data_IF_626592187620
#
_entry.id   IF_626592187620
#
_cell.length_a   1.000
_cell.length_b   1.000
_cell.length_c   1.000
_cell.angle_alpha   90.00
_cell.angle_beta   90.00
_cell.angle_gamma   90.00
#
_symmetry.space_group_name_H-M   'P 1'
#
loop_
_entity.id
_entity.type
_entity.pdbx_description
1 polymer ?
#
# COMPACT_ATOMS: atom_id res chain seq x y z
N UNK A 1 47.52 -25.17 -58.34
CA UNK A 1 46.54 -26.41 -57.52
C UNK A 1 46.76 -26.48 -56.32
N UNK A 2 46.21 -25.75 -55.21
CA UNK A 2 46.31 -25.99 -53.99
C UNK A 2 45.83 -26.75 -52.97
N UNK A 3 46.38 -27.65 -52.41
CA UNK A 3 46.02 -28.67 -51.48
C UNK A 3 44.93 -28.41 -50.20
N UNK A 4 44.01 -29.42 -50.36
CA UNK A 4 42.71 -28.85 -48.82
C UNK A 4 43.41 -29.91 -47.79
N UNK A 5 43.18 -29.21 -46.85
CA UNK A 5 43.18 -30.29 -45.11
C UNK A 5 42.57 -28.87 -43.86
N UNK A 6 41.66 -29.79 -43.25
CA UNK A 6 40.35 -29.45 -42.92
C UNK A 6 39.73 -28.58 -42.08
N UNK A 7 38.43 -28.34 -41.47
CA UNK A 7 38.12 -27.49 -41.21
C UNK A 7 37.07 -28.13 -39.40
N UNK A 8 37.84 -28.64 -38.62
CA UNK A 8 37.33 -28.56 -37.03
C UNK A 8 37.45 -27.11 -36.45
N UNK A 9 35.68 -26.97 -36.14
CA UNK A 9 35.33 -25.73 -35.45
C UNK A 9 35.52 -26.21 -34.02
N UNK A 10 36.25 -25.85 -33.08
CA UNK A 10 36.09 -25.97 -31.57
C UNK A 10 34.88 -24.59 -31.19
N UNK A 11 34.16 -25.45 -30.45
CA UNK A 11 32.94 -24.92 -29.71
C UNK A 11 34.11 -23.60 -28.57
N UNK A 12 33.50 -22.44 -28.44
CA UNK A 12 33.83 -21.29 -27.91
C UNK A 12 32.80 -21.23 -26.32
N UNK A 13 32.69 -21.37 -25.35
CA UNK A 13 31.44 -21.55 -24.18
C UNK A 13 31.35 -19.86 -24.21
N UNK A 14 29.85 -19.99 -24.45
CA UNK A 14 29.46 -18.83 -24.19
C UNK A 14 28.66 -18.86 -22.48
N UNK A 15 29.45 -18.48 -21.72
CA UNK A 15 28.49 -18.46 -20.24
C UNK A 15 27.68 -17.39 -20.40
N UNK A 16 26.22 -17.70 -19.98
CA UNK A 16 25.10 -17.25 -19.98
C UNK A 16 25.22 -16.11 -18.71
N UNK A 17 25.39 -14.97 -18.72
CA UNK A 17 24.62 -14.36 -17.80
C UNK A 17 23.24 -14.49 -17.94
N UNK A 18 23.15 -14.74 -16.59
CA UNK A 18 21.48 -14.63 -16.62
C UNK A 18 20.61 -13.16 -16.74
N UNK A 19 19.90 -13.24 -18.06
CA UNK A 19 18.86 -12.34 -18.10
C UNK A 19 17.94 -12.30 -17.07
N UNK A 20 17.40 -11.80 -16.30
CA UNK A 20 16.45 -11.21 -15.75
C UNK A 20 15.02 -11.37 -16.60
N UNK A 21 13.71 -11.69 -16.45
CA UNK A 21 12.83 -12.03 -16.96
C UNK A 21 12.46 -10.70 -17.73
N UNK A 22 12.42 -9.90 -18.53
CA UNK A 22 12.32 -8.85 -19.55
C UNK A 22 10.73 -8.37 -18.68
N UNK A 23 10.28 -8.09 -18.14
CA UNK A 23 8.67 -7.58 -17.52
C UNK A 23 7.79 -7.85 -18.89
N UNK A 24 7.01 -7.77 -18.80
CA UNK A 24 5.71 -8.00 -19.91
C UNK A 24 5.55 -6.46 -20.38
N UNK A 25 5.53 -5.96 -21.57
CA UNK A 25 5.41 -4.63 -21.74
C UNK A 25 4.19 -3.85 -21.12
N UNK A 26 3.32 -4.48 -20.40
CA UNK A 26 2.34 -4.10 -20.07
C UNK A 26 2.36 -3.50 -18.34
N UNK A 27 2.82 -3.85 -17.47
CA UNK A 27 3.59 -3.67 -16.03
C UNK A 27 3.95 -2.06 -16.04
N UNK A 28 2.99 -1.47 -15.12
CA UNK A 28 3.75 0.12 -15.40
C UNK A 28 4.94 0.37 -14.84
N UNK A 29 6.13 0.89 -15.09
CA UNK A 29 6.92 0.94 -15.05
C UNK A 29 7.58 2.55 -15.37
N UNK A 30 8.55 3.21 -14.70
CA UNK A 30 8.93 4.48 -14.14
C UNK A 30 9.36 4.61 -15.48
N UNK A 31 10.23 4.03 -16.44
CA UNK A 31 10.37 4.10 -17.50
C UNK A 31 9.31 5.01 -18.66
N UNK A 32 7.95 4.60 -18.44
CA UNK A 32 6.87 5.31 -19.07
C UNK A 32 6.97 6.98 -18.74
N UNK A 33 7.77 7.23 -17.70
CA UNK A 33 7.66 8.47 -16.93
C UNK A 33 8.91 9.68 -17.60
N UNK A 34 9.66 8.34 -18.20
CA UNK A 34 11.28 8.94 -18.84
C UNK A 34 12.50 9.00 -17.82
N UNK A 35 12.11 7.76 -16.78
CA UNK A 35 13.73 7.50 -15.59
C UNK A 35 13.62 6.35 -15.68
N UNK A 36 14.34 5.67 -14.84
CA UNK A 36 14.99 4.38 -14.29
C UNK A 36 13.78 3.99 -13.42
N UNK A 37 13.46 2.85 -12.95
CA UNK A 37 13.18 2.21 -11.82
C UNK A 37 13.64 3.25 -10.83
N UNK A 38 12.59 3.44 -9.86
CA UNK A 38 12.91 4.19 -8.71
C UNK A 38 13.98 3.62 -8.04
N UNK A 39 13.92 2.07 -7.43
CA UNK A 39 14.93 1.38 -6.63
C UNK A 39 16.44 1.33 -7.34
N UNK A 40 16.57 2.04 -8.85
CA UNK A 40 17.89 1.80 -9.63
C UNK A 40 18.76 3.26 -8.69
N UNK A 41 17.89 4.56 -8.37
CA UNK A 41 18.63 5.18 -7.51
C UNK A 41 18.76 5.34 -6.47
N UNK A 42 20.01 5.69 -6.07
CA UNK A 42 20.95 5.90 -4.45
C UNK A 42 19.83 6.51 -3.60
N UNK A 43 19.35 7.49 -4.26
CA UNK A 43 18.12 8.04 -3.87
C UNK A 43 17.31 9.00 -4.96
N UNK A 44 15.95 9.13 -4.26
CA UNK A 44 15.02 10.15 -4.83
C UNK A 44 15.13 11.03 -4.06
N UNK A 45 14.71 12.04 -4.68
CA UNK A 45 14.60 13.36 -3.75
C UNK A 45 13.22 14.39 -4.12
N UNK A 46 12.62 14.08 -3.19
CA UNK A 46 11.74 15.10 -3.38
C UNK A 46 11.68 16.79 -2.64
N UNK A 47 11.86 17.54 -3.83
CA UNK A 47 12.14 19.23 -3.24
C UNK A 47 11.24 20.06 -2.98
N UNK A 48 9.46 19.65 -3.38
CA UNK A 48 8.19 19.96 -2.88
C UNK A 48 8.68 20.33 -0.99
N UNK A 49 7.54 21.26 -0.90
CA UNK A 49 7.64 21.30 1.10
C UNK A 49 7.30 20.03 1.61
N UNK A 50 7.73 20.15 3.04
CA UNK A 50 7.24 19.08 3.89
C UNK A 50 5.62 18.63 3.51
N UNK A 51 5.12 19.47 4.09
CA UNK A 51 3.16 19.24 3.64
C UNK A 51 2.95 18.37 2.35
N UNK A 52 3.46 19.22 1.50
CA UNK A 52 2.92 18.60 0.08
C UNK A 52 4.02 16.66 -0.30
N UNK A 53 4.82 16.74 0.64
CA UNK A 53 5.52 15.17 0.71
C UNK A 53 4.49 14.68 1.34
N UNK A 54 4.41 15.33 2.88
CA UNK A 54 3.44 14.34 3.73
C UNK A 54 1.84 13.92 3.65
N UNK A 55 1.38 14.92 2.29
CA UNK A 55 0.27 14.63 1.56
C UNK A 55 0.59 13.16 0.47
N UNK A 56 1.72 13.17 -0.18
CA UNK A 56 1.83 11.99 -1.02
C UNK A 56 3.42 12.25 -1.51
N UNK A 57 3.98 11.21 -1.74
CA UNK A 57 5.78 11.29 -2.55
C UNK A 57 5.58 10.15 -3.51
N UNK A 58 6.89 9.80 -3.73
CA UNK A 58 7.08 8.54 -4.56
C UNK A 58 7.71 7.84 -3.52
N UNK A 59 7.07 6.53 -3.76
CA UNK A 59 7.34 5.40 -2.35
C UNK A 59 9.06 5.04 -2.39
N UNK A 60 9.73 5.16 -1.05
CA UNK A 60 11.02 5.74 -0.87
C UNK A 60 11.68 6.69 -0.83
N UNK A 61 11.07 7.70 -1.85
CA UNK A 61 11.97 9.16 -1.49
C UNK A 61 12.00 9.74 -0.15
N UNK A 62 12.72 10.44 -0.05
CA UNK A 62 13.01 11.44 0.73
C UNK A 62 12.77 13.01 0.56
N UNK A 63 12.26 14.16 1.95
CA UNK A 63 12.06 14.95 1.43
C UNK A 63 13.59 15.88 1.73
N UNK A 64 13.76 16.47 0.94
CA UNK A 64 15.10 17.57 1.24
C UNK A 64 14.28 19.15 0.52
N UNK A 65 13.71 19.77 0.92
CA UNK A 65 12.71 20.71 0.26
C UNK A 65 13.74 21.91 -0.18
N UNK A 66 13.43 22.76 -1.36
CA UNK A 66 13.91 23.71 -1.15
C UNK A 66 13.02 24.93 -0.42
N UNK A 67 12.13 24.83 -0.66
CA UNK A 67 11.38 25.89 0.65
C UNK A 67 10.79 25.01 1.45
N UNK A 68 10.88 25.32 2.90
CA UNK A 68 9.52 24.70 3.98
C UNK A 68 8.31 25.34 3.60
N UNK A 69 7.19 25.21 4.74
CA UNK A 69 6.49 24.95 4.54
C UNK A 69 5.83 26.78 4.78
N UNK A 70 6.52 27.54 5.44
CA UNK A 70 6.42 28.74 5.70
C UNK A 70 6.76 29.71 4.56
N UNK A 71 7.99 29.47 4.21
CA UNK A 71 8.63 29.54 2.75
C UNK A 71 7.80 29.64 1.96
N UNK A 72 7.13 28.44 1.72
CA UNK A 72 6.27 28.62 0.54
C UNK A 72 5.48 29.03 0.12
N UNK A 73 4.32 29.46 1.49
CA UNK A 73 3.05 30.01 1.86
C UNK A 73 3.52 31.75 1.76
N UNK A 74 4.69 32.37 1.97
CA UNK A 74 5.41 33.49 1.54
C UNK A 74 5.54 34.40 -0.06
N UNK A 75 6.24 32.88 -0.25
CA UNK A 75 6.53 32.65 -1.82
C UNK A 75 4.89 32.58 -3.06
N UNK A 76 4.68 32.08 -2.42
CA UNK A 76 3.45 31.83 -3.22
C UNK A 76 2.37 33.06 -3.25
N UNK A 77 2.47 33.87 -1.71
CA UNK A 77 2.02 34.83 -1.81
C UNK A 77 1.98 36.12 -2.71
N UNK A 78 3.50 36.14 -2.22
CA UNK A 78 4.35 37.15 -3.33
C UNK A 78 4.41 37.10 -4.77
N UNK A 79 4.17 35.49 -5.03
CA UNK A 79 4.10 35.17 -6.52
C UNK A 79 2.60 35.85 -7.36
N UNK A 80 1.78 35.90 -6.20
CA UNK A 80 0.83 36.66 -6.91
C UNK A 80 0.53 38.03 -6.89
N UNK A 81 1.23 39.28 -6.25
CA UNK A 81 1.07 40.02 -6.17
C UNK A 81 2.35 40.78 -7.07
N UNK A 82 4.12 40.48 -6.61
CA UNK A 82 5.07 40.72 -7.31
C UNK A 82 5.93 39.35 -7.64
N UNK A 83 5.68 38.84 -8.76
CA UNK A 83 6.56 38.16 -9.43
C UNK A 83 8.23 37.61 -9.34
N UNK A 84 8.69 38.73 -9.73
CA UNK A 84 10.05 39.40 -9.48
C UNK A 84 10.65 39.05 -8.30
N UNK A 85 10.11 39.94 -7.11
CA UNK A 85 10.08 39.48 -5.43
C UNK A 85 10.61 37.71 -5.14
N UNK A 86 9.24 37.05 -5.72
CA UNK A 86 8.95 35.85 -5.26
C UNK A 86 9.89 35.50 -5.51
N UNK A 87 10.00 35.79 -6.93
CA UNK A 87 11.50 34.66 -7.48
C UNK A 87 12.60 35.39 -6.90
N UNK A 88 13.01 36.47 -6.77
CA UNK A 88 14.35 36.78 -5.68
C UNK A 88 14.61 35.73 -4.08
N UNK A 89 13.03 36.45 -3.38
CA UNK A 89 12.94 35.51 -2.12
C UNK A 89 13.19 33.86 -1.74
N UNK A 90 12.27 33.41 -3.14
CA UNK A 90 12.31 31.95 -2.89
C UNK A 90 13.64 31.43 -3.82
N UNK A 91 14.79 31.88 -4.36
CA UNK A 91 15.77 31.54 -4.78
C UNK A 91 16.73 32.25 -3.19
N UNK A 92 17.07 32.47 -2.78
CA UNK A 92 17.51 33.07 -1.38
C UNK A 92 16.98 31.61 -1.02
N UNK A 93 15.92 31.41 -0.40
CA UNK A 93 15.48 30.33 0.12
C UNK A 93 16.02 28.97 -0.20
N UNK A 94 15.73 28.81 -1.22
CA UNK A 94 16.25 27.62 -2.14
C UNK A 94 17.68 27.31 -2.25
N UNK A 95 19.20 28.22 -2.11
CA UNK A 95 20.25 28.19 -2.08
C UNK A 95 20.60 27.85 -0.53
N UNK A 96 20.03 28.20 0.36
CA UNK A 96 20.18 28.51 1.95
C UNK A 96 19.71 26.75 2.29
N UNK A 97 18.66 26.53 1.54
CA UNK A 97 18.15 24.93 2.36
C UNK A 97 18.95 24.11 1.21
N UNK A 98 19.66 23.96 0.36
CA UNK A 98 20.08 23.55 -0.55
C UNK A 98 21.40 23.17 0.14
N UNK A 99 22.12 24.01 0.44
CA UNK A 99 23.24 24.36 1.24
C UNK A 99 23.27 23.21 2.33
N UNK A 100 22.49 23.63 3.44
CA UNK A 100 22.19 22.91 4.67
C UNK A 100 21.84 21.36 4.18
N UNK A 101 20.95 21.14 3.08
CA UNK A 101 20.88 19.73 2.88
C UNK A 101 22.43 19.11 2.44
N UNK A 102 22.94 19.66 1.39
CA UNK A 102 24.33 19.39 1.01
C UNK A 102 25.10 19.08 1.89
N UNK A 103 25.29 19.45 2.88
CA UNK A 103 26.17 19.34 4.32
C UNK A 103 25.47 17.93 5.24
N UNK A 104 24.41 17.68 5.32
CA UNK A 104 23.50 16.86 6.76
C UNK A 104 23.71 15.67 5.69
N UNK A 105 22.96 15.84 4.17
CA UNK A 105 22.46 14.12 3.71
C UNK A 105 23.11 13.85 2.14
N UNK A 106 23.64 14.84 1.57
CA UNK A 106 24.55 14.83 0.15
C UNK A 106 25.57 14.52 0.35
N UNK A 107 26.36 14.51 1.18
CA UNK A 107 28.05 14.44 1.64
C UNK A 107 27.97 12.74 2.01
N UNK A 108 27.24 12.09 2.85
CA UNK A 108 27.04 10.69 2.46
C UNK A 108 27.27 9.84 1.87
N UNK A 109 26.84 10.74 0.28
CA UNK A 109 26.66 9.68 -1.01
C UNK A 109 27.73 9.54 -1.87
N UNK A 110 28.21 8.60 -2.73
CA UNK A 110 29.20 8.19 -3.53
C UNK A 110 29.35 9.57 -4.87
N UNK A 111 30.30 9.88 -4.91
CA UNK A 111 30.54 10.56 -6.56
C UNK A 111 29.90 9.75 -7.59
N UNK A 112 29.87 8.04 -7.25
CA UNK A 112 29.21 6.87 -8.82
C UNK A 112 27.83 7.14 -8.93
N UNK A 113 27.09 7.96 -7.26
CA UNK A 113 25.79 7.22 -6.86
C UNK A 113 24.97 8.38 -8.47
N UNK A 114 23.94 7.71 -8.02
CA UNK A 114 22.77 8.13 -9.26
C UNK A 114 21.80 8.58 -8.63
N UNK A 115 21.13 10.15 -8.50
CA UNK A 115 20.06 10.48 -7.69
C UNK A 115 19.25 11.00 -9.13
N UNK A 116 17.66 11.04 -8.20
CA UNK A 116 16.88 11.13 -9.11
C UNK A 116 16.16 13.16 -8.32
N UNK A 117 15.87 13.69 -8.45
CA UNK A 117 15.33 15.14 -8.23
C UNK A 117 13.83 14.89 -9.09
N UNK A 118 12.87 15.25 -7.93
CA UNK A 118 11.81 16.05 -8.39
C UNK A 118 11.27 17.10 -7.82
N UNK A 119 10.16 17.61 -8.20
CA UNK A 119 9.28 18.75 -7.65
C UNK A 119 7.89 18.80 -8.01
N UNK A 120 6.52 19.43 -8.02
CA UNK A 120 5.67 19.51 -7.95
C UNK A 120 5.35 18.90 -9.66
N UNK A 121 6.14 19.86 -10.62
CA UNK A 121 6.20 19.70 -12.32
C UNK A 121 7.20 19.81 -13.00
N UNK A 122 8.35 19.26 -11.88
CA UNK A 122 10.08 19.18 -13.35
C UNK A 122 10.15 20.55 -13.39
N UNK A 123 9.36 21.81 -12.67
CA UNK A 123 10.52 22.99 -12.88
C UNK A 123 11.01 23.38 -12.12
N UNK A 124 11.60 24.79 -11.42
CA UNK A 124 12.86 25.68 -11.13
C UNK A 124 12.98 24.95 -9.80
N UNK A 125 12.13 24.19 -9.27
CA UNK A 125 12.53 23.64 -7.86
C UNK A 125 13.73 22.32 -7.83
N UNK A 126 13.08 21.73 -8.46
CA UNK A 126 13.88 20.36 -9.19
C UNK A 126 15.33 20.64 -9.99
N UNK A 127 14.95 21.99 -10.52
CA UNK A 127 16.34 22.08 -11.65
C UNK A 127 17.38 22.50 -10.36
N UNK A 128 17.06 23.67 -10.25
CA UNK A 128 17.97 24.24 -9.19
C UNK A 128 19.05 22.94 -8.00
N UNK A 129 18.18 22.29 -7.67
CA UNK A 129 18.94 21.28 -6.77
C UNK A 129 19.92 20.45 -7.67
N UNK A 130 19.17 19.86 -8.75
CA UNK A 130 19.78 19.20 -9.75
C UNK A 130 20.98 19.98 -10.61
N UNK A 131 21.25 20.82 -10.68
CA UNK A 131 21.98 21.37 -11.34
C UNK A 131 23.22 21.77 -10.19
N UNK A 132 22.85 21.88 -8.73
CA UNK A 132 23.75 22.05 -7.68
C UNK A 132 24.41 20.37 -8.09
N UNK A 133 23.89 19.26 -7.82
CA UNK A 133 24.16 18.00 -7.57
C UNK A 133 25.11 17.70 -8.80
N UNK A 134 24.33 17.86 -9.64
CA UNK A 134 25.51 17.91 -11.06
C UNK A 134 26.76 18.52 -11.01
N UNK A 135 26.75 19.75 -10.50
CA UNK A 135 28.28 20.79 -9.97
C UNK A 135 29.02 19.88 -9.09
N UNK A 136 28.11 19.11 -7.94
CA UNK A 136 29.01 18.83 -7.37
C UNK A 136 29.94 17.36 -7.78
N UNK A 137 29.06 16.69 -9.08
CA UNK A 137 29.74 15.56 -9.58
C UNK A 137 28.47 14.53 -9.80
N UNK A 138 27.90 14.62 -9.17
CA UNK A 138 26.49 13.47 -9.19
C UNK A 138 26.33 13.09 -10.60
N UNK A 139 25.45 12.03 -10.92
CA UNK A 139 24.69 11.66 -11.92
C UNK A 139 23.72 11.73 -11.54
N UNK A 140 22.29 13.04 -12.33
CA UNK A 140 21.30 13.48 -12.13
C UNK A 140 20.11 13.63 -12.88
N UNK A 141 19.14 12.57 -12.14
CA UNK A 141 17.78 12.70 -13.38
C UNK A 141 16.90 13.11 -12.52
N UNK A 142 16.12 13.99 -13.68
CA UNK A 142 14.96 15.02 -13.47
C UNK A 142 13.82 14.47 -14.00
N UNK A 143 12.70 13.84 -13.07
CA UNK A 143 11.39 13.52 -13.12
C UNK A 143 10.59 14.29 -14.40
N UNK A 144 10.40 13.99 -15.36
CA UNK A 144 9.42 14.61 -16.43
C UNK A 144 8.40 15.10 -16.07
N UNK A 145 8.11 16.30 -16.11
CA UNK A 145 6.51 16.89 -15.59
C UNK A 145 6.17 16.37 -13.96
N UNK A 146 7.47 15.73 -12.90
CA UNK A 146 7.16 15.89 -11.43
C UNK A 146 6.36 15.48 -11.11
N UNK A 147 6.02 15.53 -10.04
CA UNK A 147 5.30 14.45 -9.03
C UNK A 147 4.09 14.35 -9.75
N UNK A 148 3.25 16.03 -10.22
CA UNK A 148 1.65 16.04 -10.95
C UNK A 148 1.54 14.71 -12.54
N UNK A 149 3.52 14.47 -12.96
CA UNK A 149 3.04 13.48 -13.84
C UNK A 149 3.18 12.16 -13.38
N UNK A 150 3.79 11.96 -12.13
CA UNK A 150 3.69 10.35 -11.62
C UNK A 150 2.62 10.29 -11.17
N UNK A 151 1.42 11.48 -10.50
CA UNK A 151 0.00 11.15 -9.89
C UNK A 151 -0.48 11.11 -11.43
N UNK A 152 -0.29 11.05 -12.56
CA UNK A 152 -0.88 11.10 -13.84
C UNK A 152 -0.59 9.60 -13.98
N UNK A 153 0.06 9.27 -13.89
CA UNK A 153 0.95 7.58 -14.17
C UNK A 153 0.24 6.88 -13.25
N UNK A 154 0.50 7.49 -11.61
CA UNK A 154 -0.47 6.20 -10.31
C UNK A 154 -2.02 6.29 -10.93
N UNK A 155 -2.72 7.03 -11.08
CA UNK A 155 -4.21 6.57 -11.72
C UNK A 155 -4.24 6.22 -12.66
N UNK A 156 -3.62 6.43 -13.81
CA UNK A 156 -4.09 5.36 -15.24
C UNK A 156 -3.36 4.05 -15.33
N UNK A 157 -2.19 3.78 -14.51
CA UNK A 157 -2.18 2.21 -13.83
C UNK A 157 -2.71 1.49 -13.43
N UNK A 158 -3.60 2.25 -12.17
CA UNK A 158 -4.08 1.69 -11.28
C UNK A 158 -5.82 1.45 -11.99
N UNK A 159 -6.12 2.20 -13.05
CA UNK A 159 -6.94 1.61 -14.02
C UNK A 159 -7.05 0.58 -14.39
N UNK A 160 -5.70 0.07 -15.07
CA UNK A 160 -5.20 -1.04 -15.58
C UNK A 160 -5.17 -2.31 -15.11
N UNK A 161 -3.87 -2.14 -14.54
CA UNK A 161 -3.20 -3.17 -13.86
C UNK A 161 -4.20 -4.32 -12.51
N UNK A 162 -4.81 -3.74 -12.10
CA UNK A 162 -6.00 -4.72 -11.26
C UNK A 162 -6.30 -6.14 -11.77
N UNK A 163 -6.57 -6.04 -13.47
CA UNK A 163 -7.51 -6.62 -14.65
C UNK A 163 -6.13 -7.57 -14.90
N UNK A 164 -4.97 -7.15 -14.88
CA UNK A 164 -4.07 -8.48 -15.06
C UNK A 164 -3.65 -9.04 -13.69
N UNK A 165 -3.89 -8.84 -12.46
CA UNK A 165 -3.72 -9.34 -11.75
C UNK A 165 -4.56 -10.58 -11.34
N UNK A 166 -4.43 -12.03 -10.96
CA UNK A 166 -5.44 -13.03 -10.78
C UNK A 166 -5.22 -12.91 -8.93
N UNK A 167 -6.24 -12.35 -8.50
CA UNK A 167 -6.65 -12.22 -7.23
C UNK A 167 -7.28 -13.52 -6.39
N UNK A 168 -7.07 -13.67 -5.73
CA UNK A 168 -7.61 -15.22 -4.65
C UNK A 168 -8.28 -14.01 -3.34
N UNK A 169 -9.31 -14.31 -3.17
CA UNK A 169 -10.11 -13.52 -2.38
C UNK A 169 -10.63 -14.17 -1.13
N UNK A 170 -9.60 -13.98 -0.01
CA UNK A 170 -10.58 -14.63 0.96
C UNK A 170 -11.61 -13.94 2.28
N UNK A 171 -12.73 -14.45 1.99
CA UNK A 171 -13.67 -13.62 2.56
C UNK A 171 -14.02 -14.55 4.43
N UNK A 172 -14.79 -14.04 5.15
CA UNK A 172 -15.02 -14.99 6.52
C UNK A 172 -15.48 -14.03 7.38
N UNK A 173 -16.36 -14.24 8.55
CA UNK A 173 -16.45 -13.23 9.05
C UNK A 173 -15.82 -12.87 10.58
N UNK A 174 -16.25 -11.44 10.83
CA UNK A 174 -15.57 -10.78 11.84
C UNK A 174 -14.29 -11.78 12.78
N UNK A 175 -13.15 -11.10 12.77
CA UNK A 175 -12.15 -11.79 14.05
C UNK A 175 -11.50 -13.67 13.25
N UNK A 176 -12.26 -13.84 12.18
CA UNK A 176 -11.61 -14.92 11.67
C UNK A 176 -10.33 -15.39 11.29
N UNK A 177 -9.48 -14.18 11.31
CA UNK A 177 -7.94 -14.38 11.14
C UNK A 177 -7.20 -14.28 10.07
N UNK A 178 -8.38 -13.53 9.12
CA UNK A 178 -8.43 -13.19 7.62
C UNK A 178 -6.42 -12.56 6.91
N UNK A 179 -6.83 -11.12 8.14
CA UNK A 179 -5.62 -10.65 7.86
C UNK A 179 -4.04 -11.60 8.35
N UNK A 180 -4.02 -12.01 9.57
CA UNK A 180 -3.33 -12.54 9.84
C UNK A 180 -2.62 -14.08 9.29
N UNK A 181 -3.67 -14.53 8.86
CA UNK A 181 -3.82 -15.74 7.85
C UNK A 181 -2.90 -15.04 6.03
N UNK A 182 -3.20 -13.97 5.77
CA UNK A 182 -2.67 -13.38 4.68
C UNK A 182 -1.36 -13.00 5.19
N UNK A 183 -1.14 -12.57 6.18
CA UNK A 183 0.67 -12.56 6.58
C UNK A 183 1.29 -14.37 6.62
N UNK A 184 0.44 -14.71 6.97
CA UNK A 184 0.88 -16.14 6.86
C UNK A 184 1.49 -16.67 6.04
N UNK A 185 0.49 -16.18 5.10
CA UNK A 185 1.16 -16.90 3.61
C UNK A 185 2.06 -16.32 2.51
N UNK A 186 2.16 -14.53 3.13
CA UNK A 186 3.48 -14.14 2.57
C UNK A 186 4.35 -14.34 3.24
N UNK A 187 4.55 -14.89 4.51
CA UNK A 187 6.00 -15.24 5.02
C UNK A 187 6.10 -16.92 4.73
N UNK A 188 5.16 -17.68 3.93
CA UNK A 188 5.55 -18.76 3.15
C UNK A 188 6.05 -18.42 1.47
N UNK A 189 5.59 -16.97 1.41
CA UNK A 189 6.65 -16.77 -0.05
C UNK A 189 5.30 -16.47 -1.08
N UNK A 190 4.11 -16.09 -0.74
CA UNK A 190 2.90 -16.36 -1.97
C UNK A 190 2.49 -14.66 -1.81
N UNK A 191 2.25 -13.67 -3.15
CA UNK A 191 1.97 -12.62 -2.59
C UNK A 191 0.73 -12.37 -2.42
N UNK A 192 0.54 -11.26 -1.80
CA UNK A 192 -0.22 -10.81 -0.95
C UNK A 192 -0.43 -9.36 -0.76
N UNK A 193 -1.59 -8.87 -1.14
CA UNK A 193 -2.27 -7.72 -1.03
C UNK A 193 -2.73 -7.29 0.77
N UNK A 194 -2.40 -6.78 1.41
CA UNK A 194 -2.89 -6.28 2.84
C UNK A 194 -3.33 -4.53 2.43
N UNK A 195 -4.50 -4.89 2.41
CA UNK A 195 -5.22 -3.30 1.95
C UNK A 195 -5.63 -2.47 3.56
N UNK A 196 -5.92 -3.38 4.39
CA UNK A 196 -5.93 -2.86 6.12
C UNK A 196 -4.52 -1.82 6.35
N UNK A 197 -3.44 -2.89 5.83
CA UNK A 197 -1.96 -2.81 6.08
C UNK A 197 -1.70 -1.11 5.72
N UNK A 198 -1.95 -1.57 4.40
CA UNK A 198 -1.72 0.07 2.95
C UNK A 198 -2.85 1.15 3.77
N UNK A 199 -4.17 0.81 4.49
CA UNK A 199 -4.89 1.89 4.72
C UNK A 199 -4.60 2.26 6.27
N UNK A 200 -4.02 1.54 7.20
CA UNK A 200 -4.12 1.54 8.07
C UNK A 200 -4.78 1.72 9.20
N UNK A 201 -6.12 0.89 8.54
CA UNK A 201 -7.35 0.95 9.39
C UNK A 201 -7.77 -0.65 9.30
N UNK A 202 -8.53 -1.32 10.15
CA UNK A 202 -9.37 -2.41 9.95
C UNK A 202 -10.29 -2.83 9.88
N UNK A 203 -10.60 -1.98 8.08
CA UNK A 203 -12.02 -1.90 7.29
C UNK A 203 -13.70 -1.95 7.92
N UNK A 204 -13.51 -1.30 9.71
CA UNK A 204 -14.74 -1.79 10.32
C UNK A 204 -15.03 -0.28 10.70
N UNK A 205 -16.00 0.13 11.26
CA UNK A 205 -16.33 0.89 12.30
C UNK A 205 -15.57 1.30 13.53
N UNK A 206 -14.80 -0.02 13.94
CA UNK A 206 -14.41 0.12 14.95
C UNK A 206 -12.71 0.35 14.19
N UNK A 207 -12.49 0.00 13.51
CA UNK A 207 -11.39 0.20 12.53
C UNK A 207 -10.25 0.97 12.41
N UNK A 208 -10.57 2.41 13.20
CA UNK A 208 -8.98 3.26 13.46
C UNK A 208 -8.61 3.10 14.22
N UNK A 209 -7.28 2.93 14.43
CA UNK A 209 -5.97 2.90 15.18
C UNK A 209 -5.70 4.16 15.55
N UNK A 210 -5.68 4.11 17.44
CA UNK A 210 -5.05 4.82 18.05
C UNK A 210 -3.82 5.17 17.52
N UNK A 211 -3.65 6.63 17.60
CA UNK A 211 -1.96 6.86 16.98
C UNK A 211 -1.35 6.56 15.69
N UNK A 212 -2.33 5.87 14.89
CA UNK A 212 -1.85 5.51 13.59
C UNK A 212 -3.07 6.01 12.59
N UNK A 213 -3.22 7.28 12.24
CA UNK A 213 -3.80 7.94 11.40
C UNK A 213 -4.00 7.46 9.98
N UNK A 214 -5.22 7.22 9.74
CA UNK A 214 -5.31 6.86 7.45
C UNK A 214 -4.02 7.82 6.70
N UNK A 215 -3.86 7.24 5.61
CA UNK A 215 -2.79 7.76 4.93
C UNK A 215 -4.07 8.91 4.16
N UNK A 216 -3.57 9.85 3.04
CA UNK A 216 -4.04 10.41 2.39
C UNK A 216 -4.92 9.68 1.02
N UNK A 217 -5.51 9.79 0.67
CA UNK A 217 -6.09 9.06 -0.52
C UNK A 217 -4.81 8.91 -1.49
N UNK A 218 -4.21 9.99 -1.50
CA UNK A 218 -3.14 10.24 -2.83
C UNK A 218 -2.08 9.07 -2.05
N UNK A 219 -1.75 9.36 -1.10
CA UNK A 219 -0.62 8.12 -0.61
C UNK A 219 -0.89 6.85 -0.77
N UNK A 220 -2.57 6.48 0.05
CA UNK A 220 -2.38 5.01 -0.48
C UNK A 220 -2.65 4.86 -1.84
N UNK A 221 -3.16 5.28 -2.84
CA UNK A 221 -3.26 5.06 -4.39
C UNK A 221 -1.36 5.04 -4.41
N UNK A 222 -0.76 5.57 -4.23
CA UNK A 222 0.72 5.66 -4.96
C UNK A 222 1.42 4.26 -3.86
N UNK A 223 0.97 3.66 -2.83
CA UNK A 223 1.48 2.69 -1.98
C UNK A 223 0.83 1.65 -2.94
N UNK A 224 -0.51 1.74 -2.86
CA UNK A 224 -1.06 0.54 -3.61
C UNK A 224 0.01 -0.02 -5.06
N UNK A 225 -0.19 1.36 -6.22
CA UNK A 225 0.69 1.19 -7.25
C UNK A 225 1.89 0.05 -6.29
N UNK A 226 2.72 0.48 -6.10
CA UNK A 226 3.82 0.15 -5.77
C UNK A 226 4.17 -1.04 -5.56
N UNK A 227 3.05 -1.85 -4.54
CA UNK A 227 2.81 -2.88 -4.43
C UNK A 227 2.83 -3.96 -5.41
N UNK A 228 1.23 -3.47 -6.72
CA UNK A 228 0.84 -4.44 -7.35
C UNK A 228 1.89 -4.29 -8.62
N UNK A 229 2.30 -3.41 -8.72
CA UNK A 229 3.58 -3.48 -9.82
C UNK A 229 4.49 -4.09 -9.62
N UNK A 230 4.91 -5.03 -8.44
CA UNK A 230 5.82 -5.55 -7.97
C UNK A 230 5.59 -7.44 -8.23
N UNK A 231 4.33 -7.45 -8.44
CA UNK A 231 3.77 -9.01 -8.27
C UNK A 231 3.48 -9.58 -10.05
N UNK A 232 4.76 -10.46 -9.56
CA UNK A 232 4.23 -11.82 -10.97
C UNK A 232 2.95 -11.94 -11.33
N UNK A 233 2.29 -11.45 -12.74
CA UNK A 233 0.93 -11.92 -13.15
C UNK A 233 0.67 -13.49 -13.00
N UNK A 234 1.51 -14.03 -13.64
CA UNK A 234 1.58 -15.47 -13.44
C UNK A 234 1.20 -16.15 -12.44
N UNK A 235 1.37 -15.81 -11.09
CA UNK A 235 1.30 -16.34 -9.69
C UNK A 235 -0.21 -15.50 -9.02
N UNK A 236 -0.71 -16.18 -8.15
CA UNK A 236 -2.05 -15.52 -7.54
C UNK A 236 -1.59 -14.33 -6.92
N UNK A 237 -2.40 -13.35 -6.38
CA UNK A 237 -2.28 -12.96 -5.09
C UNK A 237 -3.39 -13.00 -4.25
N UNK A 238 -2.87 -13.10 -3.22
CA UNK A 238 -4.26 -13.35 -1.85
C UNK A 238 -4.47 -11.98 -1.30
N UNK A 239 -5.48 -11.50 -1.60
CA UNK A 239 -6.50 -10.59 -0.91
C UNK A 239 -7.41 -10.95 0.06
N UNK A 240 -7.71 -9.68 0.98
CA UNK A 240 -9.04 -10.19 1.98
C UNK A 240 -10.33 -9.66 1.43
N UNK A 241 -11.11 -9.90 1.92
CA UNK A 241 -12.71 -8.98 0.88
C UNK A 241 -13.20 -7.72 1.21
N UNK A 242 -12.18 -7.10 0.83
CA UNK A 242 -12.91 -5.55 1.44
C UNK A 242 -13.97 -5.00 0.58
N UNK A 243 -14.76 -3.84 1.45
CA UNK A 243 -15.49 -3.45 0.93
C UNK A 243 -15.02 -2.10 0.01
N UNK A 244 -15.68 -1.92 -0.99
CA UNK A 244 -15.27 -0.50 -1.86
C UNK A 244 -14.57 0.84 -0.74
N UNK A 245 -14.59 0.78 0.49
CA UNK A 245 -14.30 1.84 0.76
C UNK A 245 -13.60 1.07 2.41
N UNK A 246 -12.48 1.58 2.71
CA UNK A 246 -11.19 1.06 3.99
C UNK A 246 -11.63 2.16 4.83
N UNK A 247 -12.15 3.03 5.43
CA UNK A 247 -12.92 3.97 6.82
C UNK A 247 -13.01 4.88 5.16
N UNK A 248 -11.68 6.10 5.14
CA UNK A 248 -12.54 6.87 4.43
C UNK A 248 -11.75 6.98 3.16
N UNK A 249 -10.99 5.88 2.52
CA UNK A 249 -10.10 5.55 1.49
C UNK A 249 -10.89 4.93 0.51
N UNK A 250 -10.84 5.39 -0.35
CA UNK A 250 -11.81 4.63 -1.73
C UNK A 250 -10.88 3.47 -2.16
N UNK A 251 -11.22 2.86 -2.89
CA UNK A 251 -10.16 1.72 -3.64
C UNK A 251 -10.24 1.78 -5.03
N UNK A 252 -9.41 1.61 -5.90
CA UNK A 252 -9.91 2.00 -7.49
C UNK A 252 -10.98 0.68 -7.54
N UNK A 253 -11.70 1.02 -8.63
CA UNK A 253 -12.87 0.25 -9.37
C UNK A 253 -12.46 -1.08 -9.96
N UNK A 254 -11.01 -0.63 -11.01
CA UNK A 254 -10.62 -2.00 -11.37
C UNK A 254 -10.28 -2.92 -10.72
N UNK A 255 -9.50 -2.59 -9.38
CA UNK A 255 -8.88 -3.08 -8.35
C UNK A 255 -10.19 -3.94 -7.60
N UNK A 256 -11.50 -3.58 -7.34
CA UNK A 256 -12.37 -4.19 -6.74
C UNK A 256 -13.71 -4.63 -7.71
N UNK A 257 -13.57 -4.43 -8.92
CA UNK A 257 -14.13 -5.81 -10.21
C UNK A 257 -13.05 -6.78 -10.22
N UNK A 258 -11.78 -6.24 -10.01
CA UNK A 258 -10.91 -7.24 -10.61
C UNK A 258 -11.00 -8.81 -9.31
N UNK A 259 -10.86 -8.24 -8.01
CA UNK A 259 -11.54 -9.19 -6.89
C UNK A 259 -12.56 -9.28 -7.10
N UNK A 260 -13.77 -9.08 -7.54
CA UNK A 260 -15.22 -9.26 -7.79
C UNK A 260 -15.47 -10.50 -8.45
N UNK A 261 -14.55 -10.90 -9.63
CA UNK A 261 -14.43 -11.95 -10.36
C UNK A 261 -14.16 -13.00 -10.35
N UNK A 262 -14.10 -13.50 -8.87
CA UNK A 262 -13.74 -14.33 -8.14
C UNK A 262 -14.63 -14.85 -7.09
N UNK A 263 -14.68 -16.60 -7.19
CA UNK A 263 -14.84 -17.08 -5.72
C UNK A 263 -14.39 -17.02 -4.73
N UNK A 264 -14.67 -16.37 -3.74
CA UNK A 264 -13.92 -16.27 -2.85
C UNK A 264 -13.98 -17.49 -1.68
N UNK A 265 -12.58 -17.39 -1.26
CA UNK A 265 -12.40 -18.58 -0.13
C UNK A 265 -12.86 -18.28 1.27
N UNK A 266 -14.05 -19.00 1.56
CA UNK A 266 -14.44 -18.46 2.96
C UNK A 266 -13.65 -18.91 4.12
N UNK A 267 -13.18 -18.41 5.27
CA UNK A 267 -12.23 -18.77 5.92
C UNK A 267 -13.14 -18.50 7.17
N UNK A 268 -13.34 -20.09 8.20
CA UNK A 268 -13.75 -19.48 9.47
C UNK A 268 -12.99 -20.27 10.59
N UNK A 269 -13.64 -19.63 11.73
CA UNK A 269 -12.45 -20.11 12.79
C UNK A 269 -13.44 -20.20 14.19
N UNK A 270 -13.25 -20.88 15.39
CA UNK A 270 -14.25 -20.89 16.44
C UNK A 270 -14.39 -19.57 16.93
N UNK A 271 -15.43 -19.51 17.64
CA UNK A 271 -16.01 -18.26 18.39
C UNK A 271 -14.80 -17.71 19.35
N UNK A 272 -14.68 -18.49 20.33
CA UNK A 272 -13.73 -18.58 20.82
C UNK A 272 -12.60 -17.93 20.96
N UNK A 273 -11.47 -18.21 19.99
CA UNK A 273 -10.57 -18.03 18.97
C UNK A 273 -10.81 -16.71 18.44
N UNK A 274 -12.07 -16.30 17.82
CA UNK A 274 -12.42 -14.80 17.39
C UNK A 274 -12.36 -14.08 18.48
N UNK A 275 -12.95 -14.07 19.35
CA UNK A 275 -13.29 -13.05 20.96
C UNK A 275 -11.73 -12.87 20.93
N UNK A 276 -11.18 -13.92 21.50
CA UNK A 276 -9.25 -13.27 21.32
C UNK A 276 -8.38 -13.07 20.56
N UNK A 277 -8.45 -13.29 19.69
CA UNK A 277 -8.54 -12.34 18.46
C UNK A 277 -8.67 -10.84 18.68
N UNK A 278 -9.62 -10.65 18.85
CA UNK A 278 -10.30 -8.96 18.68
C UNK A 278 -9.98 -8.41 19.95
N UNK A 279 -9.51 -9.11 20.96
CA UNK A 279 -8.79 -8.66 22.30
C UNK A 279 -7.68 -8.60 22.01
N UNK A 280 -6.86 -9.15 21.43
CA UNK A 280 -5.06 -8.68 21.14
C UNK A 280 -5.22 -7.50 19.98
N UNK A 281 -6.37 -7.46 19.05
CA UNK A 281 -6.25 -6.24 18.27
C UNK A 281 -7.02 -4.95 18.59
N UNK A 282 -8.14 -5.18 19.59
CA UNK A 282 -8.41 -4.15 20.18
C UNK A 282 -8.07 -3.88 21.88
N UNK A 283 -6.78 -3.53 21.80
CA UNK A 283 -6.72 -3.93 23.73
C UNK A 283 -7.45 -3.06 24.06
N UNK A 284 -7.20 -1.07 23.56
CA UNK A 284 -8.13 -0.43 24.06
C UNK A 284 -9.80 -0.12 24.41
N UNK A 285 -10.23 -1.13 23.46
CA UNK A 285 -11.70 -1.41 23.57
C UNK A 285 -11.88 -2.85 24.63
N UNK A 286 -11.02 -3.54 25.34
CA UNK A 286 -11.50 -4.52 26.60
C UNK A 286 -11.04 -3.62 27.48
N UNK A 287 -9.75 -2.82 27.57
CA UNK A 287 -9.76 -2.39 28.54
C UNK A 287 -10.80 -1.07 28.92
N UNK A 288 -11.39 -0.29 27.86
CA UNK A 288 -12.24 0.80 27.83
C UNK A 288 -13.89 -0.18 26.95
N UNK A 289 -14.74 -1.39 27.63
CA UNK A 289 -15.79 -1.14 26.92
C UNK A 289 -17.04 -0.36 26.80
N UNK A 290 -16.99 0.77 27.33
CA UNK A 290 -17.66 1.53 27.39
C UNK A 290 -17.57 2.62 25.76
N UNK A 291 -16.16 3.03 25.65
CA UNK A 291 -15.74 3.73 24.74
C UNK A 291 -16.06 2.90 23.62
N UNK A 292 -15.69 1.66 23.43
CA UNK A 292 -16.46 0.85 21.87
C UNK A 292 -18.20 1.05 22.12
N UNK A 293 -18.64 1.00 23.31
CA UNK A 293 -20.47 0.93 22.77
C UNK A 293 -20.46 2.44 22.12
N UNK A 294 -20.21 3.33 23.23
CA UNK A 294 -20.22 4.78 22.41
C UNK A 294 -19.77 4.95 21.18
N UNK A 295 -18.48 4.16 20.37
CA UNK A 295 -18.32 4.21 18.99
C UNK A 295 -19.45 3.67 18.01
N UNK A 296 -19.86 2.55 18.70
CA UNK A 296 -20.95 1.62 17.91
C UNK A 296 -22.57 2.33 17.81
N UNK A 297 -22.65 3.16 18.89
CA UNK A 297 -24.07 4.11 18.90
C UNK A 297 -24.49 4.42 17.37
N UNK A 298 -24.03 4.63 16.63
CA UNK A 298 -24.14 4.87 14.61
C UNK A 298 -25.02 3.88 14.40
N UNK A 299 -24.69 2.22 15.03
CA UNK A 299 -25.58 1.26 14.32
C UNK A 299 -27.08 1.02 15.20
N UNK A 300 -27.62 2.12 16.10
CA UNK A 300 -28.93 1.78 16.45
C UNK A 300 -30.00 1.06 15.48
N UNK A 301 -29.88 2.28 14.47
CA UNK A 301 -30.91 2.08 13.52
C UNK A 301 -30.64 0.52 12.34
N UNK A 302 -29.41 -0.01 12.76
CA UNK A 302 -29.42 -1.58 12.20
C UNK A 302 -29.28 -2.36 13.37
N UNK A 303 -28.85 -2.52 14.48
CA UNK A 303 -29.50 -3.66 15.49
C UNK A 303 -30.19 -3.06 16.26
N UNK A 304 -30.88 -1.93 16.52
CA UNK A 304 -32.29 -1.75 17.42
C UNK A 304 -31.68 -1.18 18.81
N UNK A 305 -32.60 -1.45 19.44
CA UNK A 305 -32.81 -0.60 20.79
C UNK A 305 -32.01 -1.39 21.99
N UNK A 306 -32.90 -2.35 22.06
CA UNK A 306 -32.59 -3.41 22.39
C UNK A 306 -31.30 -4.01 22.88
N UNK A 307 -30.93 -4.53 21.68
CA UNK A 307 -29.90 -4.82 21.03
C UNK A 307 -28.52 -4.01 21.81
N UNK A 308 -28.76 -2.92 21.66
CA UNK A 308 -27.37 -1.66 21.79
C UNK A 308 -27.82 -1.90 23.68
N UNK A 309 -28.94 -1.58 24.23
CA UNK A 309 -29.03 -1.73 26.06
C UNK A 309 -28.03 -2.88 26.34
N UNK A 310 -28.48 -3.78 25.41
CA UNK A 310 -27.51 -5.00 25.87
C UNK A 310 -26.12 -5.15 25.98
N UNK A 311 -25.51 -4.24 24.55
CA UNK A 311 -24.33 -3.91 24.34
C UNK A 311 -23.93 -3.19 25.86
N UNK A 312 -24.44 -2.23 25.99
CA UNK A 312 -24.37 -1.37 27.44
C UNK A 312 -24.14 -2.06 28.52
N UNK A 313 -25.66 -2.85 28.74
CA UNK A 313 -25.03 -3.70 29.96
C UNK A 313 -23.65 -4.62 30.52
N UNK A 314 -23.42 -5.77 29.21
CA UNK A 314 -22.39 -5.82 28.92
C UNK A 314 -21.11 -5.64 29.26
N UNK A 315 -20.65 -4.49 28.68
CA UNK A 315 -20.07 -3.34 28.94
C UNK A 315 -19.74 -2.77 30.52
N UNK A 316 -20.93 -2.36 30.82
CA UNK A 316 -21.03 -1.73 32.30
C UNK A 316 -20.33 -2.58 33.41
N UNK A 317 -21.06 -4.38 33.00
CA UNK A 317 -20.44 -5.27 33.74
C UNK A 317 -19.33 -5.84 33.56
N UNK A 318 -18.37 -4.90 32.52
CA UNK A 318 -17.02 -5.62 32.07
C UNK A 318 -16.98 -6.72 31.54
N UNK A 319 -18.58 -7.48 31.08
CA UNK A 319 -18.24 -8.54 30.28
C UNK A 319 -17.91 -8.62 29.01
N UNK A 320 -16.44 -8.07 28.45
CA UNK A 320 -15.29 -7.71 27.48
C UNK A 320 -15.92 -9.23 26.06
N UNK A 321 -15.65 -10.24 26.72
CA UNK A 321 -15.97 -11.46 25.76
C UNK A 321 -16.71 -12.07 25.51
N UNK A 322 -18.27 -11.40 25.96
CA UNK A 322 -19.18 -11.86 25.55
C UNK A 322 -19.88 -10.24 24.63
N UNK A 323 -19.36 -9.04 25.06
CA UNK A 323 -19.75 -7.68 24.65
C UNK A 323 -19.32 -7.83 23.01
N UNK A 324 -17.77 -8.99 22.48
CA UNK A 324 -17.32 -8.96 21.57
C UNK A 324 -17.99 -9.95 21.15
N UNK A 325 -18.22 -11.07 21.01
CA UNK A 325 -19.01 -12.31 20.76
C UNK A 325 -20.30 -11.67 20.15
N UNK A 326 -21.38 -10.59 21.01
CA UNK A 326 -22.30 -10.52 20.80
C UNK A 326 -22.36 -9.06 19.80
N UNK A 327 -21.15 -8.51 19.39
CA UNK A 327 -21.19 -7.48 18.55
C UNK A 327 -20.42 -7.91 17.12
N UNK A 328 -20.01 -9.03 17.06
CA UNK A 328 -19.78 -10.15 16.16
C UNK A 328 -21.54 -10.46 15.24
N UNK A 329 -22.06 -11.39 16.39
CA UNK A 329 -22.42 -12.06 15.89
C UNK A 329 -24.19 -11.03 15.43
N UNK A 330 -24.21 -10.22 16.34
CA UNK A 330 -25.90 -9.10 15.69
C UNK A 330 -25.59 -8.17 14.69
N UNK A 331 -24.18 -7.95 14.65
CA UNK A 331 -23.93 -6.78 13.38
C UNK A 331 -23.21 -7.26 12.57
N UNK A 332 -21.81 -7.96 13.28
CA UNK A 332 -20.59 -7.57 12.13
C UNK A 332 -20.60 -8.72 10.71
N UNK A 333 -20.83 -9.90 11.79
CA UNK A 333 -21.54 -11.55 10.87
C UNK A 333 -22.57 -11.37 9.31
N UNK A 334 -23.52 -10.79 10.00
CA UNK A 334 -24.63 -10.69 9.24
C UNK A 334 -24.40 -9.46 7.93
N UNK A 335 -23.29 -8.91 8.40
CA UNK A 335 -23.42 -7.92 7.28
C UNK A 335 -22.28 -8.23 6.63
N UNK A 336 -20.56 -8.75 6.28
CA UNK A 336 -20.66 -9.23 6.08
C UNK A 336 -20.88 -10.46 5.08
N UNK A 337 -21.85 -11.34 5.68
CA UNK A 337 -22.29 -12.31 4.79
C UNK A 337 -22.77 -11.89 3.31
N UNK A 338 -24.09 -11.08 3.95
CA UNK A 338 -24.73 -9.88 2.85
C UNK A 338 -23.58 -9.30 1.74
N UNK A 339 -22.99 -8.78 2.31
CA UNK A 339 -21.82 -8.34 1.47
C UNK A 339 -21.44 -9.20 0.34
N UNK A 340 -20.95 -10.54 0.83
CA UNK A 340 -19.72 -11.18 0.26
C UNK A 340 -21.43 -12.03 -0.55
N UNK A 341 -22.36 -12.15 -0.53
CA UNK A 341 -23.70 -12.71 -1.21
C UNK A 341 -23.68 -11.97 -2.25
N UNK A 342 -23.73 -10.56 -2.08
CA UNK A 342 -24.10 -9.55 -3.01
C UNK A 342 -22.96 -9.38 -3.92
N UNK A 343 -22.16 -9.64 -3.57
CA UNK A 343 -20.98 -9.33 -4.40
C UNK A 343 -19.94 -10.15 -5.08
N UNK A 344 -19.79 -10.88 -4.52
CA UNK A 344 -19.14 -12.29 -4.90
C UNK A 344 -19.82 -13.73 -5.72
N UNK A 345 -19.43 -14.58 -6.44
CA UNK A 345 -19.91 -15.51 -7.22
C UNK A 345 -20.33 -16.32 -6.08
N UNK A 346 -20.80 -17.38 -6.06
CA UNK A 346 -21.06 -18.48 -4.93
C UNK A 346 -20.61 -19.96 -5.47
N UNK A 347 -19.99 -20.09 -4.60
CA UNK A 347 -19.22 -21.89 -4.88
C UNK A 347 -20.46 -22.36 -4.15
N UNK A 348 -21.96 -22.84 -4.03
CA UNK A 348 -22.52 -23.74 -3.06
C UNK A 348 -21.70 -24.59 -3.04
N UNK A 349 -20.70 -25.48 -3.57
CA UNK A 349 -20.28 -27.08 -3.76
C UNK A 349 -19.21 -26.71 -2.29
N UNK A 350 -18.31 -25.73 -2.52
CA UNK A 350 -17.19 -25.28 -2.11
C UNK A 350 -17.39 -25.49 -0.53
N UNK A 351 -16.61 -26.33 0.60
CA UNK A 351 -17.30 -26.46 1.87
C UNK A 351 -15.72 -25.11 2.47
N UNK A 352 -16.14 -24.52 3.24
CA UNK A 352 -15.01 -23.60 3.92
C UNK A 352 -13.89 -23.96 4.54
N UNK A 353 -12.97 -23.17 4.57
CA UNK A 353 -11.53 -23.56 4.50
C UNK A 353 -11.70 -22.79 6.55
N UNK A 354 -12.27 -24.13 7.37
CA UNK A 354 -11.81 -24.10 8.90
C UNK A 354 -10.52 -23.47 9.40
N UNK A 355 -9.75 -23.04 9.97
CA UNK A 355 -8.92 -22.59 10.68
C UNK A 355 -9.06 -23.40 12.50
N UNK A 356 -8.12 -24.30 12.26
CA UNK A 356 -8.22 -25.69 13.88
C UNK A 356 -7.50 -24.07 14.95
N UNK A 357 -6.75 -22.84 14.88
CA UNK A 357 -6.52 -21.91 15.28
C UNK A 357 -5.68 -20.59 14.71
N UNK A 358 -5.85 -19.89 16.07
CA UNK A 358 -5.09 -18.72 15.53
C UNK A 358 -3.85 -18.44 15.65
N UNK A 359 -3.22 -19.23 16.60
CA UNK A 359 -1.87 -18.89 16.81
C UNK A 359 -0.83 -19.18 15.65
N UNK A 360 0.26 -18.83 15.41
CA UNK A 360 1.12 -18.59 14.37
C UNK A 360 1.85 -20.15 13.89
N UNK A 361 1.69 -21.11 15.09
CA UNK A 361 1.79 -22.61 13.97
C UNK A 361 0.10 -23.11 13.06
N UNK A 362 -0.81 -22.75 13.91
CA UNK A 362 -1.43 -23.29 12.71
C UNK A 362 -1.85 -22.18 11.66
N UNK A 363 -1.73 -21.03 12.00
CA UNK A 363 -1.81 -20.59 10.63
C UNK A 363 -0.58 -20.86 9.77
N UNK A 364 0.30 -21.03 9.97
CA UNK A 364 1.41 -21.31 9.01
C UNK A 364 1.28 -22.54 8.29
N UNK A 365 0.19 -23.62 8.71
CA UNK A 365 -0.26 -24.85 8.62
C UNK A 365 -1.31 -24.52 7.66
N UNK A 366 -1.98 -23.70 7.80
CA UNK A 366 -3.05 -23.15 6.74
C UNK A 366 -2.58 -22.42 5.83
N UNK A 367 -1.22 -21.43 5.72
CA UNK A 367 -1.11 -20.90 4.67
C UNK A 367 0.00 -22.37 3.37
N UNK A 368 0.35 -23.51 4.34
CA UNK A 368 1.20 -24.71 3.40
C UNK A 368 0.30 -24.96 2.99
N UNK A 369 -0.58 -25.34 3.45
CA UNK A 369 -2.41 -26.42 3.10
C UNK A 369 -2.89 -25.41 1.63
N UNK A 370 -3.21 -24.08 1.95
CA UNK A 370 -4.02 -23.31 0.95
C UNK A 370 -2.49 -22.92 -0.48
N UNK A 371 -1.20 -22.89 -0.06
CA UNK A 371 0.00 -22.73 -1.37
C UNK A 371 -0.62 -24.21 -2.06
N UNK A 372 -0.92 -25.47 -1.83
CA UNK A 372 -0.66 -26.34 -2.36
C UNK A 372 -1.74 -26.25 -2.97
N UNK A 373 -2.68 -26.19 -2.39
CA UNK A 373 -4.07 -26.01 -3.40
C UNK A 373 -3.97 -24.96 -4.70
N UNK A 374 -3.38 -24.04 -4.64
CA UNK A 374 -3.30 -23.08 -5.45
C UNK A 374 -2.54 -22.93 -6.80
N UNK A 375 -1.09 -24.16 -6.47
CA UNK A 375 -0.41 -24.71 -7.60
C UNK A 375 -1.03 -25.86 -8.42
N UNK A 376 -2.25 -26.14 -8.04
CA UNK A 376 -3.11 -27.32 -8.92
C UNK A 376 -3.87 -26.38 -9.64
#
# INVERSE_FOLDING_TARGET
MPVRIPVTTGRSDNHGMSQDPVPDDQTPHPGQLGVQEFAQYARVIDARSPHEYEEDHIPGAINLPVVDDAEYAEVGTLHRTDPHAAYLIGSQYALRNIARHVGEVIARHRPSDRLLVYCFRGGKRSRIWAETLRTIGFRVDVLPGGWKNYRRWVRESLEQLPARLRFQVISGPTGCGKTRLLHALRDQGAQVLDLEGLAHHRGSLLGALPGDPQPSQKWFDSQLLDVLRRFDPARPVWVEAESKKIGNLQLPQALHDAMHRTVPLQVLAPMAARVQLLKEDYPHYAADPLAMVARLQPLKPLVGGEELARWQALAEQHRVDELFERVMVAHYDPCYARSTRRHYAQDDGAPPFELEGLDADSLAEAARTLMTRSER
#
